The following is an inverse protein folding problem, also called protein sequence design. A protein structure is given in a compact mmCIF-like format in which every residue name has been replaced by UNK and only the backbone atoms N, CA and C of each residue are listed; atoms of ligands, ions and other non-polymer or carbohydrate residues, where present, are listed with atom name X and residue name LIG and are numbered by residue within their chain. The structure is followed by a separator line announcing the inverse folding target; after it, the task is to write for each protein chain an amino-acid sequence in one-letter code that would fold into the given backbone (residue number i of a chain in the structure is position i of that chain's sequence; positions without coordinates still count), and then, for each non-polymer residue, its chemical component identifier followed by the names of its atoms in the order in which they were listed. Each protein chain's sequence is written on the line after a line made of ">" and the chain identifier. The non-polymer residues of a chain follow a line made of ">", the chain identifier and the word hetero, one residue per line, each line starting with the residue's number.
data_IF_607541133681
#
_entry.id   IF_607541133681
#
_cell.length_a   1.000
_cell.length_b   1.000
_cell.length_c   1.000
_cell.angle_alpha   90.00
_cell.angle_beta   90.00
_cell.angle_gamma   90.00
#
_symmetry.space_group_name_H-M   'P 1'
#
loop_
_entity.id
_entity.type
_entity.pdbx_description
1 polymer ?
#
# COMPACT_ATOMS: atom_id res chain seq x y z
N UNK A 1 7.90 31.92 -11.30
CA UNK A 1 7.42 30.59 -12.09
C UNK A 1 8.52 29.88 -12.03
N UNK A 2 8.54 28.50 -11.37
CA UNK A 2 9.87 27.65 -11.49
C UNK A 2 10.15 26.71 -12.94
N UNK A 3 11.49 26.89 -13.18
CA UNK A 3 12.12 26.00 -14.30
C UNK A 3 11.06 25.37 -14.42
N UNK A 4 10.90 23.99 -14.20
CA UNK A 4 10.00 23.31 -14.12
C UNK A 4 8.36 23.48 -14.84
N UNK A 5 7.64 24.79 -14.60
CA UNK A 5 6.56 25.10 -15.16
C UNK A 5 6.50 25.60 -16.57
N UNK A 6 7.86 25.87 -16.94
CA UNK A 6 8.24 26.28 -18.64
C UNK A 6 8.55 25.09 -19.36
N UNK A 7 8.47 24.06 -19.25
CA UNK A 7 8.28 22.91 -19.72
C UNK A 7 7.02 22.39 -20.41
N UNK A 8 7.55 22.20 -21.78
CA UNK A 8 6.40 22.10 -22.58
C UNK A 8 5.29 20.62 -22.17
N UNK A 9 4.16 21.64 -21.30
CA UNK A 9 3.42 20.19 -20.92
C UNK A 9 2.08 19.83 -22.04
N UNK A 10 2.51 18.42 -22.61
CA UNK A 10 1.66 18.22 -23.60
C UNK A 10 0.07 17.57 -23.19
N UNK A 11 -0.24 16.86 -21.61
CA UNK A 11 -1.02 16.84 -21.15
C UNK A 11 -1.29 16.62 -20.15
N UNK A 12 -2.36 16.18 -18.79
CA UNK A 12 -2.60 15.99 -17.82
C UNK A 12 -3.67 15.92 -17.44
N UNK A 13 -4.11 15.12 -15.81
CA UNK A 13 -5.12 14.78 -15.14
C UNK A 13 -5.16 15.51 -14.02
N UNK A 14 -5.94 15.86 -13.53
CA UNK A 14 -6.78 15.61 -11.74
C UNK A 14 -7.28 14.67 -11.59
N UNK A 15 -7.08 14.25 -9.87
CA UNK A 15 -8.18 12.69 -9.42
C UNK A 15 -7.80 13.53 -7.94
N UNK A 16 -9.15 12.95 -7.28
CA UNK A 16 -8.84 12.67 -5.78
C UNK A 16 -8.52 11.11 -5.27
N UNK A 17 -7.74 10.72 -4.05
CA UNK A 17 -7.68 10.02 -3.46
C UNK A 17 -7.34 10.36 -2.23
N UNK A 18 -8.80 9.36 -1.35
CA UNK A 18 -8.91 9.09 -0.10
C UNK A 18 -8.97 10.94 1.12
N UNK A 19 -9.51 11.77 -0.34
CA UNK A 19 -9.68 13.61 0.13
C UNK A 19 -8.60 14.25 -0.15
N UNK A 20 -7.56 13.48 -0.77
CA UNK A 20 -6.28 14.13 -0.92
C UNK A 20 -6.06 14.91 -2.90
N UNK A 21 -6.31 16.02 -3.28
CA UNK A 21 -6.23 16.74 -4.18
C UNK A 21 -5.13 16.12 -4.97
N UNK A 22 -4.71 15.67 -6.54
CA UNK A 22 -3.54 14.92 -6.97
C UNK A 22 -3.60 16.07 -8.28
N UNK A 23 -2.31 16.47 -9.15
CA UNK A 23 -2.92 16.10 -10.37
C UNK A 23 -1.12 15.61 -10.94
N UNK A 24 -1.15 15.35 -11.93
CA UNK A 24 -0.07 14.44 -12.76
C UNK A 24 -0.32 15.47 -14.75
N UNK A 25 1.02 16.13 -14.82
CA UNK A 25 1.20 16.13 -16.04
C UNK A 25 2.48 15.67 -16.48
N UNK A 26 2.10 15.56 -17.91
CA UNK A 26 3.16 14.98 -18.44
C UNK A 26 3.92 16.03 -19.97
N UNK A 27 4.83 15.30 -20.24
CA UNK A 27 5.45 16.26 -21.40
C UNK A 27 5.42 14.76 -22.82
N UNK A 28 4.75 14.35 -22.73
CA UNK A 28 4.10 13.30 -23.75
C UNK A 28 2.91 12.89 -23.87
N UNK A 29 1.51 13.05 -24.29
CA UNK A 29 0.50 12.48 -23.73
C UNK A 29 0.17 10.67 -24.01
N UNK A 30 0.87 9.98 -24.50
CA UNK A 30 1.37 8.87 -24.89
C UNK A 30 1.42 8.10 -23.15
N UNK A 31 2.25 8.79 -22.32
CA UNK A 31 2.68 8.59 -20.63
C UNK A 31 2.07 8.19 -20.10
N UNK A 32 0.71 9.13 -20.28
CA UNK A 32 -0.31 9.14 -19.38
C UNK A 32 -1.03 8.33 -18.67
N UNK A 33 -1.71 7.31 -19.72
CA UNK A 33 -2.55 6.10 -19.95
C UNK A 33 -1.63 5.24 -18.39
N UNK A 34 -0.18 4.85 -18.88
CA UNK A 34 0.84 3.97 -17.88
C UNK A 34 0.81 4.77 -16.44
N UNK A 35 0.52 5.95 -16.24
CA UNK A 35 0.56 6.73 -15.07
C UNK A 35 -0.67 6.19 -13.98
N UNK A 36 -2.17 6.42 -14.99
CA UNK A 36 -3.50 6.27 -14.52
C UNK A 36 -3.79 4.49 -14.01
N UNK A 37 -2.82 4.23 -14.50
CA UNK A 37 -2.66 2.46 -14.34
C UNK A 37 -1.94 2.22 -12.82
N UNK A 38 -1.55 3.21 -13.16
CA UNK A 38 -0.44 3.20 -11.81
C UNK A 38 -0.69 3.66 -10.30
N UNK A 39 -2.47 4.50 -10.42
CA UNK A 39 -2.72 5.43 -9.29
C UNK A 39 -3.55 4.40 -8.08
N UNK A 40 -3.12 5.31 -6.81
CA UNK A 40 -3.98 4.54 -6.25
C UNK A 40 -4.86 3.91 -6.02
N UNK A 41 -5.74 2.43 -4.95
CA UNK A 41 -7.11 1.87 -5.48
C UNK A 41 -8.23 2.72 -4.56
N UNK A 42 -8.85 3.11 -5.18
CA UNK A 42 -10.05 4.06 -4.90
C UNK A 42 -9.64 5.54 -5.56
N UNK A 43 -8.78 5.88 -6.25
CA UNK A 43 -8.83 7.07 -7.21
C UNK A 43 -9.74 7.40 -7.94
N UNK A 44 -10.13 8.88 -8.14
CA UNK A 44 -11.38 9.04 -8.88
C UNK A 44 -10.89 10.19 -9.84
N UNK A 45 -11.14 10.33 -10.94
CA UNK A 45 -10.94 11.33 -11.86
C UNK A 45 -11.77 12.58 -11.25
N UNK A 46 -11.12 13.85 -11.41
CA UNK A 46 -11.64 15.16 -11.03
C UNK A 46 -10.75 16.39 -11.58
N UNK A 47 -11.96 17.43 -11.88
CA UNK A 47 -11.34 18.79 -12.04
C UNK A 47 -11.36 19.70 -11.32
N UNK A 48 -10.03 19.59 -10.81
CA UNK A 48 -9.71 20.53 -9.77
C UNK A 48 -8.94 22.06 -10.33
N UNK A 49 -9.30 23.14 -10.43
CA UNK A 49 -8.42 24.32 -10.16
C UNK A 49 -7.31 24.42 -9.55
N UNK A 50 -6.92 23.75 -8.58
CA UNK A 50 -5.71 23.35 -7.52
C UNK A 50 -6.04 22.43 -6.82
N UNK A 51 -4.56 21.98 -7.17
CA UNK A 51 -4.25 20.36 -6.82
C UNK A 51 -3.41 20.62 -5.54
N UNK A 52 -2.84 19.74 -4.32
CA UNK A 52 -2.87 20.24 -3.35
C UNK A 52 -1.20 19.55 -3.13
N UNK A 53 -0.69 18.47 -4.17
CA UNK A 53 0.16 17.67 -4.68
C UNK A 53 0.20 17.56 -6.62
N UNK A 54 1.02 18.04 -7.36
CA UNK A 54 1.35 17.67 -8.58
C UNK A 54 2.61 16.87 -8.86
N UNK A 55 2.50 15.88 -9.19
CA UNK A 55 3.56 15.01 -10.07
C UNK A 55 3.67 15.71 -11.94
N UNK A 56 4.92 15.79 -12.02
CA UNK A 56 5.47 16.31 -12.97
C UNK A 56 6.42 15.06 -13.89
N UNK A 57 6.39 14.92 -14.85
CA UNK A 57 6.80 13.61 -15.54
C UNK A 57 7.36 13.86 -16.49
N UNK A 58 8.50 13.55 -17.04
CA UNK A 58 9.45 13.49 -18.25
C UNK A 58 9.47 12.33 -18.59
N UNK A 59 8.66 11.94 -19.71
CA UNK A 59 9.24 10.65 -19.98
C UNK A 59 9.35 10.29 -21.45
N UNK A 60 9.86 9.20 -22.35
CA UNK A 60 9.77 8.96 -23.52
C UNK A 60 9.85 7.41 -23.45
N UNK A 61 8.57 6.94 -24.43
CA UNK A 61 9.02 5.89 -24.58
C UNK A 61 9.94 5.77 -26.15
N UNK A 62 10.89 5.92 -25.69
CA UNK A 62 12.61 6.00 -27.08
C UNK A 62 12.07 4.56 -27.50
N UNK A 63 12.04 4.89 -29.26
CA UNK A 63 12.35 3.22 -29.76
C UNK A 63 13.77 2.50 -29.69
N UNK A 64 13.87 1.28 -29.18
CA UNK A 64 15.53 0.64 -28.92
C UNK A 64 16.18 1.26 -30.05
N UNK A 65 16.20 1.74 -30.89
CA UNK A 65 17.18 2.38 -31.71
C UNK A 65 18.05 3.54 -31.86
N UNK A 66 17.49 4.43 -30.69
CA UNK A 66 17.49 5.74 -30.30
C UNK A 66 19.19 6.39 -30.01
N UNK A 67 19.96 6.29 -30.75
CA UNK A 67 21.53 6.95 -30.30
C UNK A 67 21.21 7.60 -28.85
N UNK A 68 20.36 8.69 -28.82
CA UNK A 68 20.30 9.69 -27.33
C UNK A 68 19.43 9.12 -26.64
N UNK A 69 20.53 9.05 -25.87
CA UNK A 69 19.89 8.33 -24.14
C UNK A 69 19.40 9.28 -23.18
N UNK A 70 18.21 9.39 -23.59
CA UNK A 70 17.06 10.16 -22.67
C UNK A 70 17.17 9.65 -21.22
N UNK A 71 16.77 10.44 -20.42
CA UNK A 71 16.29 10.43 -18.77
C UNK A 71 15.51 10.41 -18.83
N UNK A 72 14.34 9.38 -18.03
CA UNK A 72 13.18 10.29 -17.97
C UNK A 72 13.23 10.70 -16.20
N UNK A 73 12.29 11.81 -15.88
CA UNK A 73 12.51 12.44 -14.27
C UNK A 73 10.97 12.43 -13.67
N UNK A 74 10.75 12.14 -12.84
CA UNK A 74 9.50 12.49 -11.97
C UNK A 74 9.91 13.53 -10.93
N UNK A 75 9.28 14.31 -10.88
CA UNK A 75 9.14 15.60 -10.00
C UNK A 75 7.27 15.50 -9.44
N UNK A 76 7.71 15.65 -8.04
CA UNK A 76 6.85 15.91 -6.72
C UNK A 76 6.64 17.42 -6.58
N UNK A 77 6.08 18.15 -6.75
CA UNK A 77 5.79 19.50 -6.79
C UNK A 77 7.37 20.30 -7.51
N UNK A 78 7.93 20.57 -6.67
CA UNK A 78 9.19 21.38 -6.99
C UNK A 78 10.48 20.02 -6.97
N UNK A 79 10.18 19.07 -6.01
CA UNK A 79 11.35 18.40 -5.55
C UNK A 79 11.45 17.21 -6.98
N UNK A 80 12.43 16.52 -7.32
CA UNK A 80 13.16 15.47 -7.87
C UNK A 80 12.47 14.31 -6.86
N UNK A 81 11.82 13.61 -7.15
CA UNK A 81 11.73 11.98 -6.93
C UNK A 81 12.56 10.74 -7.54
N UNK A 82 11.90 11.09 -8.82
CA UNK A 82 12.70 10.02 -9.56
C UNK A 82 13.90 10.39 -10.96
N UNK A 83 14.95 9.56 -11.21
CA UNK A 83 15.52 10.35 -12.10
C UNK A 83 16.09 8.65 -12.85
N UNK A 84 15.40 7.87 -13.87
CA UNK A 84 16.05 6.79 -14.29
C UNK A 84 16.30 6.88 -15.98
N UNK A 85 16.94 6.01 -16.64
CA UNK A 85 17.62 5.58 -18.33
C UNK A 85 16.19 5.22 -18.78
N UNK A 86 15.35 4.29 -17.89
CA UNK A 86 14.07 3.91 -18.54
C UNK A 86 12.84 4.35 -17.96
N UNK A 87 11.65 4.55 -18.87
CA UNK A 87 10.50 4.73 -18.10
C UNK A 87 10.10 3.89 -17.36
N UNK A 88 9.98 2.86 -17.24
CA UNK A 88 9.54 2.00 -16.17
C UNK A 88 10.49 2.02 -14.72
N UNK A 89 11.41 2.43 -14.66
CA UNK A 89 11.74 2.76 -13.13
C UNK A 89 11.38 4.18 -12.70
N UNK A 90 10.51 5.22 -13.67
CA UNK A 90 10.03 5.89 -13.29
C UNK A 90 8.60 6.24 -12.81
N UNK A 91 7.66 4.72 -13.32
CA UNK A 91 6.81 4.76 -12.88
C UNK A 91 6.66 3.65 -12.48
N UNK A 92 7.39 3.05 -11.06
CA UNK A 92 7.75 2.32 -10.47
C UNK A 92 8.00 3.18 -9.25
N UNK A 93 8.79 4.47 -9.76
CA UNK A 93 9.21 5.27 -8.58
C UNK A 93 7.50 6.09 -8.01
N UNK A 94 7.27 6.38 -9.08
CA UNK A 94 5.82 7.40 -9.22
C UNK A 94 4.67 6.44 -8.31
N UNK A 95 4.46 5.17 -9.10
CA UNK A 95 3.66 3.90 -7.91
C UNK A 95 3.85 4.06 -6.90
N UNK A 96 4.90 3.84 -6.59
CA UNK A 96 5.40 4.39 -4.74
C UNK A 96 5.07 5.42 -4.04
N UNK A 97 5.49 6.15 -4.67
CA UNK A 97 5.73 7.50 -4.38
C UNK A 97 4.39 8.33 -4.24
N UNK A 98 3.40 8.04 -4.88
CA UNK A 98 2.34 8.63 -4.90
C UNK A 98 0.95 8.26 -3.93
N UNK A 99 1.57 6.96 -4.12
CA UNK A 99 0.59 5.88 -3.02
C UNK A 99 1.32 6.38 -1.60
N UNK A 100 2.69 6.12 -0.73
CA UNK A 100 2.88 7.23 0.30
C UNK A 100 2.20 8.17 0.43
N UNK A 101 2.47 9.79 -0.81
CA UNK A 101 2.11 10.55 -0.51
C UNK A 101 0.36 10.47 -0.15
N UNK A 102 -0.39 10.32 -0.90
CA UNK A 102 -1.95 9.38 -0.37
C UNK A 102 -1.79 9.12 1.07
N UNK A 103 -0.87 8.04 1.57
CA UNK A 103 -1.15 7.44 2.79
C UNK A 103 -0.55 8.55 3.97
N UNK A 104 0.32 10.08 3.75
CA UNK A 104 0.66 10.43 4.83
C UNK A 104 -0.37 11.77 4.91
N UNK A 105 -1.12 12.19 3.39
CA UNK A 105 -2.16 13.47 2.99
C UNK A 105 -3.27 13.34 3.39
N UNK A 106 -3.74 11.83 3.68
CA UNK A 106 -5.51 11.65 3.88
C UNK A 106 -6.00 12.17 4.71
N UNK A 107 -6.95 13.23 4.98
CA UNK A 107 -6.85 13.68 6.36
C UNK A 107 -8.38 12.77 7.01
N UNK A 108 -8.73 11.92 6.50
CA UNK A 108 -9.65 11.16 7.29
C UNK A 108 -9.28 9.89 6.88
N UNK A 109 -8.31 9.44 6.71
CA UNK A 109 -7.97 8.09 6.90
C UNK A 109 -6.74 7.71 7.56
N UNK A 110 -6.63 6.54 8.09
CA UNK A 110 -5.12 6.21 9.24
C UNK A 110 -4.76 4.90 8.16
N UNK A 111 -3.62 5.11 7.20
CA UNK A 111 -2.74 4.52 6.45
C UNK A 111 -1.81 3.43 7.68
N UNK A 112 -1.59 2.33 7.62
CA UNK A 112 -0.78 1.80 8.63
C UNK A 112 -0.33 0.81 7.85
N UNK A 113 1.21 0.40 7.91
CA UNK A 113 1.78 -0.49 6.96
C UNK A 113 1.35 -2.26 7.64
N UNK A 114 0.65 -2.75 6.74
CA UNK A 114 -0.03 -3.96 7.39
C UNK A 114 -0.55 -4.99 6.14
N UNK A 115 -0.03 -5.92 5.93
CA UNK A 115 -0.79 -6.97 4.98
C UNK A 115 -2.31 -7.03 6.10
N UNK A 116 -3.25 -6.76 5.05
CA UNK A 116 -5.08 -7.63 5.64
C UNK A 116 -5.85 -8.13 5.03
N UNK A 117 -6.02 -9.41 5.83
CA UNK A 117 -7.11 -10.23 4.77
C UNK A 117 -8.50 -10.26 5.64
N UNK A 118 -9.56 -11.10 5.09
CA UNK A 118 -10.66 -10.85 5.50
C UNK A 118 -11.22 -12.56 5.91
N UNK A 119 -11.84 -13.00 7.08
CA UNK A 119 -12.01 -14.02 8.04
C UNK A 119 -13.20 -13.75 8.39
N UNK A 120 -14.09 -14.74 8.46
CA UNK A 120 -15.55 -14.28 9.23
C UNK A 120 -15.62 -12.96 10.13
N UNK A 121 -15.86 -12.09 8.69
CA UNK A 121 -16.54 -10.92 8.59
C UNK A 121 -15.64 -10.06 9.30
N UNK A 122 -14.30 -10.31 9.82
CA UNK A 122 -13.47 -9.60 10.82
C UNK A 122 -12.04 -9.88 9.78
N UNK A 123 -11.71 -8.23 10.01
CA UNK A 123 -9.92 -7.99 9.55
C UNK A 123 -9.13 -8.59 10.28
N UNK A 124 -7.93 -9.51 9.41
CA UNK A 124 -6.92 -9.85 10.07
C UNK A 124 -6.06 -9.31 9.45
N UNK A 125 -5.26 -8.29 10.58
CA UNK A 125 -4.23 -7.09 10.08
C UNK A 125 -2.43 -8.09 10.66
N UNK A 126 -2.22 -7.49 9.59
CA UNK A 126 -0.45 -8.01 9.96
C UNK A 126 0.68 -7.04 9.68
N UNK A 127 1.02 -6.49 10.80
CA UNK A 127 1.88 -4.84 10.68
C UNK A 127 2.90 -5.49 10.59
N UNK A 128 3.71 -4.56 10.04
CA UNK A 128 5.13 -4.61 9.78
C UNK A 128 5.62 -4.10 8.58
N UNK A 129 7.28 -3.53 8.69
CA UNK A 129 7.74 -2.73 7.52
C UNK A 129 7.96 -3.70 6.66
N UNK A 130 8.25 -3.11 5.21
CA UNK A 130 9.01 -4.08 3.98
C UNK A 130 9.64 -5.40 4.65
N UNK A 131 9.94 -6.57 3.25
CA UNK A 131 10.46 -7.42 3.59
C UNK A 131 10.46 -8.32 5.34
N UNK A 132 9.66 -7.92 5.99
CA UNK A 132 8.84 -9.10 6.82
C UNK A 132 8.28 -9.89 6.72
N UNK A 133 7.91 -10.40 5.55
CA UNK A 133 7.34 -11.37 5.16
C UNK A 133 5.51 -11.41 5.06
N UNK A 134 5.24 -10.40 5.54
CA UNK A 134 3.88 -10.22 5.41
C UNK A 134 3.61 -10.31 4.00
N UNK A 135 3.52 -10.37 2.77
CA UNK A 135 2.59 -10.65 1.26
C UNK A 135 3.09 -11.97 1.30
N UNK A 136 4.15 -13.02 1.73
CA UNK A 136 4.08 -14.33 2.22
C UNK A 136 2.94 -14.89 3.04
N UNK A 137 2.77 -14.49 3.93
CA UNK A 137 1.59 -14.70 5.04
C UNK A 137 0.09 -14.21 4.49
N UNK A 138 0.02 -13.04 3.81
CA UNK A 138 -0.83 -12.71 3.32
C UNK A 138 -1.65 -14.32 2.30
N UNK A 139 -0.72 -14.33 1.12
CA UNK A 139 -0.96 -15.12 0.04
C UNK A 139 -0.92 -16.73 0.42
N UNK A 140 -0.73 -17.04 2.04
CA UNK A 140 -0.87 -18.17 2.54
C UNK A 140 -2.11 -18.30 3.24
N UNK A 141 -2.78 -17.43 3.76
CA UNK A 141 -3.76 -17.02 4.24
C UNK A 141 -5.14 -16.70 3.87
N UNK A 142 -4.77 -16.73 1.94
CA UNK A 142 -5.62 -16.20 0.65
C UNK A 142 -5.65 -17.75 0.32
N UNK A 143 -4.87 -18.70 0.43
CA UNK A 143 -4.39 -19.76 -0.10
C UNK A 143 -5.92 -21.02 0.82
N UNK A 144 -5.36 -20.31 1.88
CA UNK A 144 -6.55 -21.12 3.22
C UNK A 144 -8.01 -20.46 3.18
N UNK A 145 -8.00 -19.59 1.97
CA UNK A 145 -10.31 -19.19 1.62
C UNK A 145 -10.13 -17.64 2.87
N UNK A 146 -9.49 -17.31 2.63
CA UNK A 146 -9.19 -15.77 3.15
C UNK A 146 -9.11 -14.69 2.15
N UNK A 147 -10.71 -13.76 2.16
CA UNK A 147 -10.57 -13.00 1.43
C UNK A 147 -9.45 -11.61 1.33
N UNK A 148 -9.09 -11.17 0.14
CA UNK A 148 -7.62 -10.47 -0.09
C UNK A 148 -8.23 -9.20 0.55
N UNK A 149 -7.47 -8.32 1.12
CA UNK A 149 -7.78 -6.65 1.64
C UNK A 149 -6.63 -5.64 1.19
N UNK A 150 -5.12 -6.17 1.33
CA UNK A 150 -4.33 -5.36 1.10
C UNK A 150 -2.84 -6.05 1.43
N UNK A 151 -1.79 -6.60 0.97
CA UNK A 151 -0.51 -6.63 2.02
C UNK A 151 0.32 -5.08 1.73
N UNK A 152 -0.02 -3.83 1.55
CA UNK A 152 0.62 -2.92 1.63
C UNK A 152 0.02 -1.81 2.82
N UNK A 153 -1.26 -1.76 2.37
CA UNK A 153 -1.49 -1.05 3.53
C UNK A 153 -3.06 -1.55 4.20
N UNK A 154 -3.29 -1.49 5.61
CA UNK A 154 -4.54 -1.42 6.21
C UNK A 154 -4.96 0.16 6.20
N UNK A 155 -6.17 -0.09 5.58
CA UNK A 155 -6.79 1.73 5.21
C UNK A 155 -7.80 1.92 6.63
N UNK A 156 -7.81 2.45 7.82
CA UNK A 156 -8.49 2.84 8.15
C UNK A 156 -9.87 3.94 8.54
N UNK A 157 -11.22 4.00 8.71
CA UNK A 157 -11.59 4.68 8.84
C UNK A 157 -12.05 5.62 10.04
N UNK A 158 -12.72 6.98 10.46
CA UNK A 158 -12.87 7.04 11.74
C UNK A 158 -13.66 6.23 12.88
N UNK A 159 -14.08 5.17 12.16
CA UNK A 159 -14.50 4.55 13.07
C UNK A 159 -14.03 3.05 13.49
N UNK A 160 -12.58 3.05 13.03
CA UNK A 160 -11.70 1.70 13.15
C UNK A 160 -11.85 0.76 12.44
N UNK A 161 -12.73 1.03 11.24
CA UNK A 161 -12.94 0.37 10.00
C UNK A 161 -11.82 0.10 8.53
N UNK A 162 -11.39 -1.48 8.50
CA UNK A 162 -10.57 -1.49 7.76
C UNK A 162 -11.43 -1.91 6.09
N UNK A 163 -10.72 -0.43 5.17
CA UNK A 163 -11.37 -0.12 3.71
C UNK A 163 -10.34 -1.36 3.24
N UNK A 164 -10.76 -1.99 1.81
CA UNK A 164 -9.77 -2.81 0.78
C UNK A 164 -9.00 -1.68 0.33
N UNK A 165 -8.20 -2.75 -0.18
CA UNK A 165 -7.21 -0.99 -0.35
C UNK A 165 -6.03 -2.22 -1.49
N UNK A 166 -6.74 -3.09 -2.47
CA UNK A 166 -6.49 -4.06 -3.28
C UNK A 166 -5.15 -3.75 -4.05
N UNK A 167 -3.73 -4.00 -4.39
CA UNK A 167 -3.16 -4.16 -4.89
C UNK A 167 -2.60 -5.66 -5.37
N UNK A 168 -0.97 -5.62 -6.34
CA UNK A 168 -0.93 -6.60 -6.68
C UNK A 168 0.24 -6.99 -6.23
N UNK A 169 0.07 -8.02 -5.61
CA UNK A 169 0.90 -8.86 -4.79
C UNK A 169 2.44 -8.71 -5.30
N UNK A 170 3.31 -8.89 -4.81
CA UNK A 170 4.67 -9.15 -5.04
C UNK A 170 5.45 -10.61 -4.54
N UNK A 171 4.75 -11.55 -5.25
CA UNK A 171 5.01 -13.02 -4.89
C UNK A 171 6.56 -13.29 -5.28
N UNK A 172 7.24 -14.05 -4.55
CA UNK A 172 8.52 -14.49 -4.61
C UNK A 172 8.30 -15.52 -5.26
N UNK A 173 9.31 -15.91 -6.29
CA UNK A 173 8.46 -17.35 -7.50
C UNK A 173 9.89 -18.48 -6.52
N UNK A 174 9.71 -19.46 -6.26
CA UNK A 174 10.14 -20.39 -5.84
C UNK A 174 11.45 -20.90 -6.56
N UNK A 175 11.50 -20.60 -7.47
CA UNK A 175 12.78 -20.92 -8.49
C UNK A 175 13.34 -20.23 -8.84
N UNK A 176 13.08 -19.16 -9.48
CA UNK A 176 14.13 -17.82 -9.63
C UNK A 176 14.40 -16.87 -8.52
N UNK A 177 13.89 -16.86 -7.16
CA UNK A 177 14.23 -15.94 -6.32
C UNK A 177 13.43 -14.65 -6.50
N UNK A 178 12.87 -14.16 -8.16
CA UNK A 178 12.50 -13.32 -7.87
C UNK A 178 11.14 -12.92 -8.39
N UNK A 179 10.61 -11.32 -7.61
CA UNK A 179 9.34 -11.06 -7.20
C UNK A 179 8.47 -10.59 -8.22
N UNK A 180 7.73 -11.40 -8.49
CA UNK A 180 6.40 -11.17 -9.22
C UNK A 180 5.03 -10.74 -8.92
N UNK A 181 4.82 -9.68 -9.85
CA UNK A 181 3.20 -8.33 -9.44
C UNK A 181 2.52 -9.79 -9.75
N UNK A 182 1.59 -9.70 -8.83
CA UNK A 182 0.56 -10.54 -9.51
C UNK A 182 -1.18 -10.27 -8.88
N UNK A 183 -1.98 -10.08 -9.46
CA UNK A 183 -3.20 -9.64 -9.07
C UNK A 183 -4.17 -10.88 -8.12
N UNK A 184 -5.13 -10.57 -7.64
CA UNK A 184 -5.27 -10.93 -6.15
C UNK A 184 -6.00 -12.05 -6.93
N UNK A 185 -7.05 -11.65 -8.30
CA UNK A 185 -7.77 -12.70 -8.71
C UNK A 185 -6.94 -13.86 -9.58
N UNK A 186 -5.82 -13.57 -10.02
CA UNK A 186 -4.65 -14.69 -10.83
C UNK A 186 -4.69 -15.25 -9.83
N UNK A 187 -4.19 -15.44 -8.36
CA UNK A 187 -3.84 -16.38 -7.60
C UNK A 187 -5.16 -17.54 -7.44
N UNK A 188 -6.24 -16.53 -7.36
CA UNK A 188 -7.59 -17.52 -7.17
C UNK A 188 -8.54 -16.36 -6.22
N UNK A 189 -7.98 -15.71 -5.74
CA UNK A 189 -8.30 -15.22 -4.17
C UNK A 189 -9.41 -13.79 -4.67
N UNK A 190 -10.27 -14.39 -3.64
CA UNK A 190 -11.53 -13.31 -3.45
C UNK A 190 -11.65 -11.33 -2.91
N UNK A 191 -11.39 -10.80 -3.65
CA UNK A 191 -10.90 -9.26 -3.06
C UNK A 191 -12.61 -8.58 -2.41
N UNK A 192 -11.73 -8.52 -1.58
CA UNK A 192 -13.20 -7.97 -0.46
C UNK A 192 -13.63 -6.15 -1.22
N UNK A 193 -14.88 -6.06 -0.81
CA UNK A 193 -15.37 -4.84 -1.06
C UNK A 193 -15.92 -4.47 0.14
N UNK A 194 -16.34 -4.73 1.14
CA UNK A 194 -16.95 -3.93 2.46
C UNK A 194 -15.69 -3.47 3.21
N UNK A 195 -16.17 -2.38 4.43
CA UNK A 195 -15.68 -2.23 5.27
C UNK A 195 -15.67 -3.42 6.94
N UNK A 196 -14.44 -4.04 7.38
CA UNK A 196 -14.41 -4.64 8.13
C UNK A 196 -14.27 -4.09 9.52
N UNK A 197 -14.51 -4.76 10.50
CA UNK A 197 -14.17 -4.25 11.90
C UNK A 197 -12.81 -5.34 11.99
N UNK A 198 -11.72 -4.89 12.94
CA UNK A 198 -10.42 -5.64 13.16
C UNK A 198 -10.83 -6.87 13.97
N UNK A 199 -10.91 -7.85 13.68
CA UNK A 199 -10.81 -9.17 15.01
C UNK A 199 -9.59 -9.61 15.30
N UNK A 200 -8.48 -9.00 14.45
CA UNK A 200 -7.20 -10.14 14.87
C UNK A 200 -6.21 -9.71 14.30
N UNK A 201 -4.87 -9.15 14.97
CA UNK A 201 -3.56 -8.44 14.92
C UNK A 201 -2.78 -9.21 15.21
N UNK A 202 -2.22 -9.46 13.93
CA UNK A 202 -0.35 -10.83 14.24
C UNK A 202 0.90 -9.88 13.66
N UNK A 203 0.96 -9.57 14.80
CA UNK A 203 2.60 -8.93 14.85
C UNK A 203 3.58 -9.64 14.66
N UNK A 204 4.17 -10.00 14.39
CA UNK A 204 5.14 -11.13 13.82
C UNK A 204 6.90 -11.12 12.93
N UNK A 205 7.87 -11.54 13.38
CA UNK A 205 8.83 -11.80 12.54
C UNK A 205 8.95 -12.99 12.05
N UNK A 206 9.45 -12.78 10.69
CA UNK A 206 10.38 -14.73 10.28
C UNK A 206 11.13 -14.97 10.77
N UNK A 207 11.85 -15.68 11.10
CA UNK A 207 13.22 -16.49 11.72
C UNK A 207 12.89 -18.04 11.28
N UNK A 208 13.85 -18.74 10.48
CA UNK A 208 14.17 -20.07 9.90
C UNK A 208 14.24 -20.77 11.53
N UNK A 209 13.64 -21.91 11.21
CA UNK A 209 12.96 -23.43 12.22
C UNK A 209 12.06 -22.38 13.13
N UNK A 210 11.43 -21.56 13.74
CA UNK A 210 11.21 -20.55 14.61
C UNK A 210 9.63 -21.48 14.37
N UNK A 211 9.45 -21.98 16.23
CA UNK A 211 8.02 -22.61 16.30
C UNK A 211 6.98 -21.61 16.20
N UNK A 212 5.94 -21.50 15.89
CA UNK A 212 4.93 -20.16 16.15
C UNK A 212 4.28 -20.42 17.80
N UNK A 213 4.71 -19.56 18.62
CA UNK A 213 4.51 -19.52 20.70
C UNK A 213 4.04 -17.96 20.79
N UNK A 214 3.06 -17.41 19.87
CA UNK A 214 2.30 -16.15 20.24
C UNK A 214 2.04 -15.98 21.54
N UNK A 215 2.10 -14.82 21.99
CA UNK A 215 1.67 -14.29 23.26
C UNK A 215 0.40 -13.15 22.71
N UNK A 216 -0.35 -13.53 23.74
CA UNK A 216 -1.66 -12.03 23.57
C UNK A 216 -0.84 -10.99 24.34
N UNK A 217 -1.30 -10.31 23.25
CA UNK A 217 -0.83 -8.75 24.23
C UNK A 217 -1.90 -7.82 24.35
N UNK A 218 -1.73 -6.59 25.54
CA UNK A 218 -2.38 -5.32 25.61
C UNK A 218 -3.18 -4.76 24.64
N UNK A 219 -4.11 -3.91 24.85
CA UNK A 219 -4.74 -3.14 23.74
C UNK A 219 -3.64 -1.88 23.55
N UNK A 220 -3.33 -1.43 24.45
CA UNK A 220 -2.17 0.18 24.37
C UNK A 220 -0.73 -0.68 24.04
N UNK A 221 -0.59 -1.89 23.90
CA UNK A 221 0.69 -2.30 23.53
C UNK A 221 0.14 -2.16 21.60
N UNK A 222 -0.56 -2.76 21.46
CA UNK A 222 -1.35 -3.13 19.96
C UNK A 222 -1.31 -1.70 19.15
N UNK A 223 -1.61 -0.36 19.80
CA UNK A 223 -1.89 0.57 19.44
C UNK A 223 -0.62 0.67 18.96
N UNK A 224 0.69 0.93 20.00
CA UNK A 224 2.10 1.09 19.67
C UNK A 224 2.71 0.65 18.34
N UNK A 225 1.92 -0.95 18.70
CA UNK A 225 2.72 -1.30 16.99
C UNK A 225 2.22 -1.11 15.92
N UNK A 226 0.80 -0.64 15.64
CA UNK A 226 0.19 0.28 14.84
C UNK A 226 0.93 1.40 14.22
N UNK A 227 0.75 2.17 15.64
CA UNK A 227 1.32 3.69 15.35
C UNK A 227 2.76 3.22 14.76
N UNK A 228 3.69 2.79 14.99
CA UNK A 228 5.35 2.54 14.74
C UNK A 228 5.12 2.38 13.54
N UNK A 229 3.80 1.56 12.52
CA UNK A 229 3.52 1.28 11.21
C UNK A 229 2.75 2.24 10.44
N UNK A 230 2.55 3.58 11.47
CA UNK A 230 1.62 4.39 10.32
C UNK A 230 2.73 5.51 10.02
N UNK A 231 1.65 5.73 8.27
CA UNK A 231 2.43 6.79 7.63
C UNK A 231 2.41 8.32 8.28
N UNK A 232 1.21 8.56 8.27
CA UNK A 232 0.85 9.58 8.98
C UNK A 232 1.22 10.14 10.70
N UNK A 233 1.72 8.98 11.01
CA UNK A 233 1.77 9.21 12.64
C UNK A 233 2.79 10.36 13.64
N UNK A 234 3.49 10.82 12.39
CA UNK A 234 4.21 12.51 12.54
C UNK A 234 3.18 13.44 12.30
N UNK A 235 2.68 13.38 11.14
CA UNK A 235 1.98 14.63 10.53
C UNK A 235 0.88 14.77 10.84
N UNK A 236 0.03 13.44 11.23
CA UNK A 236 -1.59 13.59 11.87
C UNK A 236 -1.35 12.66 13.10
N UNK A 237 -0.60 12.94 14.36
CA UNK A 237 -0.54 11.81 15.36
C UNK A 237 -2.13 12.07 16.26
N UNK A 238 -3.42 13.13 16.35
CA UNK A 238 -4.17 13.17 16.89
C UNK A 238 -5.15 12.47 15.92
N UNK A 239 -5.04 12.31 15.10
CA UNK A 239 -5.88 11.43 13.85
C UNK A 239 -5.72 9.95 14.45
N UNK A 240 -4.33 9.54 14.18
CA UNK A 240 -4.05 8.19 14.40
C UNK A 240 -4.28 7.84 15.57
N UNK A 241 -4.05 8.24 16.81
CA UNK A 241 -4.35 8.41 18.29
C UNK A 241 -5.64 8.17 18.76
N UNK A 242 -6.41 8.56 17.50
CA UNK A 242 -8.18 8.32 17.94
C UNK A 242 -8.68 6.99 17.21
N UNK A 243 -8.09 6.85 16.10
CA UNK A 243 -8.44 5.99 15.26
C UNK A 243 -8.11 4.41 15.84
N UNK A 244 -6.70 4.23 15.91
CA UNK A 244 -6.23 2.92 16.21
C UNK A 244 -6.82 2.45 17.58
N UNK A 245 -7.20 3.37 18.73
CA UNK A 245 -7.82 2.53 20.28
C UNK A 245 -9.12 1.92 19.14
N UNK A 246 -9.86 2.75 18.51
CA UNK A 246 -11.03 2.30 18.08
C UNK A 246 -11.36 0.87 16.88
N UNK A 247 -9.87 0.76 16.26
CA UNK A 247 -9.71 -0.59 15.50
C UNK A 247 -9.62 -1.52 16.30
N UNK A 248 -8.61 -1.28 17.50
CA UNK A 248 -8.34 -2.82 18.23
C UNK A 248 -9.55 -2.57 19.56
N UNK A 249 -10.94 -2.16 19.55
CA UNK A 249 -11.15 -2.06 20.58
C UNK A 249 -11.74 -4.11 20.80
N UNK A 250 -12.23 -4.61 19.62
CA UNK A 250 -13.15 -5.87 20.08
C UNK A 250 -11.63 -6.98 19.57
N UNK A 251 -10.66 -6.33 18.85
CA UNK A 251 -9.39 -7.16 18.39
C UNK A 251 -8.71 -7.86 19.24
N UNK A 252 -8.34 -9.19 19.25
CA UNK A 252 -7.55 -10.28 19.83
C UNK A 252 -6.24 -9.66 19.01
N UNK A 253 -4.91 -9.51 19.75
CA UNK A 253 -3.18 -8.92 19.48
C UNK A 253 -2.51 -10.27 19.75
N UNK A 254 -2.29 -10.39 18.48
CA UNK A 254 -1.04 -11.66 19.18
C UNK A 254 0.69 -11.08 18.49
N UNK A 255 1.54 -11.41 19.51
CA UNK A 255 2.77 -11.32 18.87
C UNK A 255 3.87 -12.36 18.98
N UNK A 256 4.38 -12.82 18.34
CA UNK A 256 5.35 -13.54 18.29
C UNK A 256 6.16 -13.63 17.02
N UNK A 257 7.42 -15.07 17.32
CA UNK A 257 8.27 -15.11 15.75
C UNK A 257 7.95 -16.50 15.59
N UNK A 258 7.88 -16.49 14.47
CA UNK A 258 7.15 -17.31 13.36
C UNK A 258 8.14 -17.97 12.49
N UNK A 259 8.53 -19.63 11.58
CA UNK A 259 8.70 -20.28 11.10
C UNK A 259 8.27 -19.35 9.22
N UNK A 260 7.74 -21.05 9.08
CA UNK A 260 7.20 -20.93 7.70
C UNK A 260 6.08 -20.26 7.93
N UNK A 261 4.97 -19.50 6.90
CA UNK A 261 4.01 -19.22 6.82
C UNK A 261 2.90 -19.81 6.92
N UNK A 262 3.14 -21.21 5.36
CA UNK A 262 2.06 -22.04 5.83
C UNK A 262 1.89 -22.82 7.17
N UNK A 263 2.88 -23.08 8.00
CA UNK A 263 2.41 -23.69 9.61
C UNK A 263 1.65 -22.98 10.12
N UNK A 264 1.49 -22.03 10.22
CA UNK A 264 0.67 -20.92 11.21
C UNK A 264 -0.65 -20.62 10.94
N UNK A 265 -1.36 -20.46 9.29
CA UNK A 265 -2.36 -20.29 9.26
C UNK A 265 -3.65 -20.78 9.98
N UNK A 266 -3.54 -21.80 10.13
CA UNK A 266 -4.19 -22.57 10.91
C UNK A 266 -4.90 -21.81 12.15
N UNK A 267 -3.54 -22.12 12.67
CA UNK A 267 -3.49 -21.24 14.14
C UNK A 267 -4.14 -20.38 13.95
N UNK A 268 -3.28 -19.45 13.04
CA UNK A 268 -4.38 -17.77 13.15
C UNK A 268 -5.84 -17.44 12.71
N UNK A 269 -6.06 -18.15 11.90
CA UNK A 269 -8.03 -18.48 11.17
C UNK A 269 -8.67 -18.78 12.61
N UNK A 270 -8.53 -19.90 13.54
CA UNK A 270 -9.18 -20.34 14.28
C UNK A 270 -8.75 -18.99 15.64
N UNK A 271 -8.13 -17.90 15.82
CA UNK A 271 -8.44 -16.23 16.48
C UNK A 271 -9.16 -16.04 16.27
N UNK A 272 -9.43 -15.94 14.99
CA UNK A 272 -11.08 -15.18 14.52
C UNK A 272 -12.23 -15.74 14.82
N UNK A 273 -13.14 -15.44 15.94
CA UNK A 273 -14.40 -15.47 16.12
C UNK A 273 -15.67 -14.58 15.32
#
# INVERSE_FOLDING_TARGET
>A
MAKIDRLGWADGMSFNAYGVRMGVRVNDSAILTDLVARLPPGSKPASFTMVDHLYSIIGSRAKPDSKVRRLSLGYWNLLRFARARDFDGVLEAFESHVQLTVAEYAPRRVFVHAGVVGWNDRAILIPGLSHSGKTTLVAQLIRAGATYYSDEYAVLDARGRVHPYPRALGIRLPTSGESKKLRAEEIGATVGSKPLRVGLVVSTNYKVGARWRPRQVTRGRGVLELMSNTVSARSQPELALTVLPLALESARILKGVRGEAAEIVDSILAQVT
#
